data_IF_656048590253
#
_entry.id   IF_656048590253
#
_cell.length_a   1.000
_cell.length_b   1.000
_cell.length_c   1.000
_cell.angle_alpha   90.00
_cell.angle_beta   90.00
_cell.angle_gamma   90.00
#
_symmetry.space_group_name_H-M   'P 1'
#
loop_
_entity.id
_entity.type
_entity.pdbx_description
1 polymer ?
#
# COMPACT_ATOMS: atom_id res chain seq x y z
N UNK A 1 -24.65 -17.98 -29.26
CA UNK A 1 -24.07 -17.10 -28.11
C UNK A 1 -22.91 -17.41 -27.48
N UNK A 2 -21.56 -16.77 -27.78
CA UNK A 2 -20.53 -16.99 -27.20
C UNK A 2 -20.44 -16.35 -25.83
N UNK A 3 -20.20 -17.37 -25.14
CA UNK A 3 -19.52 -16.86 -22.98
C UNK A 3 -18.65 -16.52 -22.79
N UNK A 4 -17.74 -15.91 -21.99
CA UNK A 4 -16.81 -15.38 -22.05
C UNK A 4 -16.45 -15.77 -20.08
N UNK A 5 -17.23 -16.30 -19.56
CA UNK A 5 -17.25 -16.76 -18.32
C UNK A 5 -16.09 -17.60 -18.07
N UNK A 6 -15.68 -17.76 -17.05
CA UNK A 6 -14.64 -18.90 -16.88
C UNK A 6 -14.81 -19.41 -16.08
N UNK A 7 -15.23 -20.87 -15.09
CA UNK A 7 -15.46 -21.50 -14.04
C UNK A 7 -14.46 -21.73 -13.12
N UNK A 8 -13.26 -21.54 -13.88
CA UNK A 8 -12.10 -22.08 -13.15
C UNK A 8 -11.20 -20.78 -12.65
N UNK A 9 -12.13 -19.39 -13.09
CA UNK A 9 -11.11 -18.41 -12.74
C UNK A 9 -12.39 -17.51 -11.86
N UNK A 10 -13.27 -17.42 -12.11
CA UNK A 10 -14.39 -16.72 -11.21
C UNK A 10 -14.06 -16.40 -9.91
N UNK A 11 -13.68 -17.04 -9.14
CA UNK A 11 -12.88 -17.36 -8.01
C UNK A 11 -12.36 -16.37 -7.47
N UNK A 12 -11.37 -16.57 -8.31
CA UNK A 12 -9.86 -15.22 -8.45
C UNK A 12 -10.36 -13.79 -8.78
N UNK A 13 -11.40 -13.74 -9.70
CA UNK A 13 -12.25 -12.74 -10.31
C UNK A 13 -12.83 -12.03 -9.38
N UNK A 14 -13.98 -12.92 -8.08
CA UNK A 14 -14.32 -12.70 -7.21
C UNK A 14 -13.15 -11.39 -6.01
N UNK A 15 -12.37 -12.83 -5.50
CA UNK A 15 -11.59 -11.89 -4.99
C UNK A 15 -10.99 -10.45 -4.91
N UNK A 16 -10.71 -10.42 -6.51
CA UNK A 16 -9.74 -9.19 -7.27
C UNK A 16 -10.86 -8.52 -7.04
N UNK A 17 -12.31 -8.71 -7.25
CA UNK A 17 -13.14 -7.51 -7.48
C UNK A 17 -13.86 -7.00 -6.15
N UNK A 18 -14.10 -8.23 -5.34
CA UNK A 18 -14.41 -7.49 -3.92
C UNK A 18 -13.24 -8.24 -2.72
N UNK A 19 -12.37 -8.53 -2.79
CA UNK A 19 -11.67 -8.89 -1.74
C UNK A 19 -11.23 -9.64 -0.93
N UNK A 20 -11.98 -10.50 -1.23
CA UNK A 20 -12.65 -12.29 -1.30
C UNK A 20 -13.08 -13.10 -2.08
N UNK A 21 -12.71 -14.29 -1.74
CA UNK A 21 -12.99 -15.39 -2.68
C UNK A 21 -14.32 -16.09 -2.22
N UNK A 22 -15.07 -16.36 -3.02
CA UNK A 22 -16.52 -16.28 -2.73
C UNK A 22 -16.85 -17.19 -1.68
N UNK A 23 -17.81 -17.41 -1.03
CA UNK A 23 -18.63 -17.96 -0.15
C UNK A 23 -19.98 -18.98 -0.47
N UNK A 24 -20.22 -19.52 0.51
CA UNK A 24 -21.10 -20.32 0.07
C UNK A 24 -22.32 -20.23 -0.40
N UNK A 25 -22.94 -19.06 -0.53
CA UNK A 25 -24.00 -18.63 -0.85
C UNK A 25 -23.87 -17.80 -2.53
N UNK A 26 -22.92 -17.37 -2.57
CA UNK A 26 -22.63 -17.10 -3.94
C UNK A 26 -21.98 -18.28 -4.91
N UNK A 27 -21.71 -19.57 -4.50
CA UNK A 27 -21.06 -20.76 -5.04
C UNK A 27 -22.73 -21.63 -5.13
N UNK A 28 -23.38 -21.55 -4.14
CA UNK A 28 -25.10 -21.75 -4.37
C UNK A 28 -26.11 -21.57 -5.54
N UNK A 29 -25.94 -19.88 -5.23
CA UNK A 29 -26.38 -19.03 -6.94
C UNK A 29 -25.66 -19.64 -7.98
N UNK A 30 -24.49 -19.61 -8.21
CA UNK A 30 -23.35 -19.60 -9.52
C UNK A 30 -24.28 -21.12 -9.66
N UNK A 31 -23.95 -22.61 -9.01
CA UNK A 31 -24.04 -23.75 -9.56
C UNK A 31 -25.83 -23.87 -10.46
N UNK A 32 -26.51 -23.19 -9.62
CA UNK A 32 -27.89 -23.51 -9.78
C UNK A 32 -28.45 -22.19 -11.15
N UNK A 33 -27.37 -21.58 -10.98
CA UNK A 33 -27.45 -20.64 -12.41
C UNK A 33 -27.44 -21.59 -13.92
N UNK A 34 -28.20 -20.60 -15.06
CA UNK A 34 -28.10 -21.19 -16.06
C UNK A 34 -26.72 -20.28 -16.81
N UNK A 35 -26.29 -20.50 -18.19
CA UNK A 35 -25.31 -20.12 -18.66
C UNK A 35 -25.15 -18.43 -18.54
N UNK A 36 -26.49 -18.03 -19.39
CA UNK A 36 -26.67 -16.34 -19.00
C UNK A 36 -26.76 -15.88 -18.05
N UNK A 37 -27.40 -16.49 -16.89
CA UNK A 37 -27.35 -15.66 -15.83
C UNK A 37 -25.68 -15.90 -15.31
N UNK A 38 -24.88 -16.78 -15.36
CA UNK A 38 -23.52 -16.96 -14.92
C UNK A 38 -22.79 -16.04 -15.47
N UNK A 39 -23.24 -15.55 -17.12
CA UNK A 39 -22.66 -14.63 -17.86
C UNK A 39 -22.80 -13.04 -17.22
N UNK A 40 -24.15 -13.15 -16.78
CA UNK A 40 -24.65 -11.81 -15.96
C UNK A 40 -23.49 -11.39 -14.99
N UNK A 41 -23.65 -12.60 -14.12
CA UNK A 41 -22.60 -12.52 -12.74
C UNK A 41 -21.31 -11.75 -12.98
N UNK A 42 -20.38 -12.72 -13.69
CA UNK A 42 -19.14 -12.45 -14.39
C UNK A 42 -18.84 -11.35 -14.76
N UNK A 43 -19.94 -10.47 -15.97
CA UNK A 43 -20.51 -9.28 -15.90
C UNK A 43 -20.02 -8.11 -15.15
N UNK A 44 -20.60 -8.68 -14.07
CA UNK A 44 -21.17 -7.60 -12.92
C UNK A 44 -20.08 -7.66 -12.00
N UNK A 45 -19.07 -8.85 -12.00
CA UNK A 45 -18.05 -8.87 -11.40
C UNK A 45 -16.69 -7.72 -11.79
N UNK A 46 -16.82 -7.85 -13.71
CA UNK A 46 -15.81 -7.06 -14.19
C UNK A 46 -16.38 -5.66 -13.85
N UNK A 47 -17.06 -5.46 -14.02
CA UNK A 47 -17.65 -3.61 -13.60
C UNK A 47 -17.38 -3.49 -12.00
N UNK A 48 -18.08 -4.21 -11.10
CA UNK A 48 -16.77 -4.17 -9.59
C UNK A 48 -14.97 -3.79 -9.60
N UNK A 49 -14.86 -5.22 -10.36
CA UNK A 49 -13.35 -4.98 -10.87
C UNK A 49 -12.55 -3.39 -11.50
N UNK A 50 -13.19 -3.11 -11.99
CA UNK A 50 -13.09 -1.63 -12.98
C UNK A 50 -13.15 -0.75 -11.86
N UNK A 51 -13.98 -0.34 -11.57
CA UNK A 51 -14.53 0.77 -10.22
C UNK A 51 -13.68 0.24 -9.29
N UNK A 52 -13.15 -0.59 -8.97
CA UNK A 52 -12.41 -0.93 -7.45
C UNK A 52 -10.88 -0.43 -7.87
N UNK A 53 -10.17 -0.94 -9.13
CA UNK A 53 -9.26 -0.15 -9.72
C UNK A 53 -8.65 1.09 -9.66
N UNK A 54 -10.08 1.65 -10.36
CA UNK A 54 -10.31 3.34 -10.43
C UNK A 54 -10.01 3.53 -9.00
N UNK A 55 -10.68 2.91 -7.62
CA UNK A 55 -10.91 3.64 -6.17
C UNK A 55 -9.38 3.57 -6.28
N UNK A 56 -8.67 2.42 -6.18
CA UNK A 56 -7.22 2.01 -6.18
C UNK A 56 -5.70 3.17 -6.48
N UNK A 57 -6.32 3.07 -7.97
CA UNK A 57 -5.33 4.32 -8.55
C UNK A 57 -5.90 5.89 -7.74
N UNK A 58 -7.16 5.83 -7.85
CA UNK A 58 -7.24 7.59 -7.28
C UNK A 58 -6.74 7.48 -5.63
N UNK A 59 -6.37 6.70 -4.94
CA UNK A 59 -6.10 6.50 -3.81
C UNK A 59 -4.95 6.68 -4.00
N UNK A 60 -4.18 6.44 -4.49
CA UNK A 60 -2.44 6.23 -4.99
C UNK A 60 -1.76 7.27 -5.46
N UNK A 61 -2.82 8.04 -6.59
CA UNK A 61 -2.63 9.28 -7.01
C UNK A 61 -2.57 9.89 -5.56
N UNK A 62 -3.64 10.31 -4.92
CA UNK A 62 -3.88 11.22 -3.64
C UNK A 62 -2.70 10.98 -2.61
N UNK A 63 -1.83 10.06 -2.59
CA UNK A 63 -1.02 9.53 -1.08
C UNK A 63 0.50 9.75 -2.07
N UNK A 64 0.83 9.84 -3.27
CA UNK A 64 1.58 10.45 -3.62
C UNK A 64 1.48 11.85 -3.73
N UNK A 65 0.20 12.61 -4.07
CA UNK A 65 0.46 14.04 -3.94
C UNK A 65 0.86 14.61 -2.87
N UNK A 66 0.13 13.97 -1.82
CA UNK A 66 0.24 14.45 -0.14
C UNK A 66 1.81 13.85 0.07
N UNK A 67 2.48 13.11 -0.59
CA UNK A 67 3.81 12.76 -0.06
C UNK A 67 4.62 13.81 -0.71
N UNK A 68 4.12 13.97 -1.83
CA UNK A 68 5.45 14.87 -2.32
C UNK A 68 5.33 16.24 -1.96
N UNK A 69 4.00 16.83 -1.78
CA UNK A 69 3.62 17.45 -1.33
C UNK A 69 4.61 18.33 0.28
N UNK A 70 4.52 17.21 1.29
CA UNK A 70 5.39 17.13 2.61
C UNK A 70 6.69 17.17 2.17
N UNK A 71 7.02 16.36 0.87
CA UNK A 71 8.54 16.52 0.87
C UNK A 71 8.69 18.17 0.90
N UNK A 72 7.98 18.54 -0.29
CA UNK A 72 8.20 20.06 -0.70
C UNK A 72 8.20 20.83 0.40
N UNK A 73 7.13 20.56 1.15
CA UNK A 73 7.49 21.40 2.40
C UNK A 73 8.65 21.19 3.39
N UNK A 74 9.08 20.36 3.66
CA UNK A 74 10.23 20.00 4.24
C UNK A 74 11.90 19.92 3.26
N UNK A 75 11.40 20.21 2.34
CA UNK A 75 12.43 20.62 1.38
C UNK A 75 13.05 22.31 1.68
N UNK A 76 11.92 23.15 2.32
CA UNK A 76 12.25 24.51 2.21
C UNK A 76 12.87 24.53 3.48
N UNK A 77 13.39 23.51 4.55
CA UNK A 77 14.11 24.00 5.94
C UNK A 77 15.24 22.70 5.75
N UNK A 78 14.67 21.59 5.54
CA UNK A 78 16.25 20.86 4.84
C UNK A 78 17.20 20.59 4.02
N UNK A 79 16.53 21.68 3.29
CA UNK A 79 17.57 21.72 1.23
C UNK A 79 18.08 20.85 1.01
N UNK A 80 17.36 19.67 1.48
CA UNK A 80 17.43 18.48 0.70
C UNK A 80 16.18 17.35 0.48
N UNK A 81 15.93 16.62 -0.53
CA UNK A 81 14.89 15.47 -0.76
C UNK A 81 15.43 15.09 0.08
N UNK A 82 16.74 13.77 0.25
CA UNK A 82 16.96 12.49 1.01
C UNK A 82 17.03 13.21 2.66
N UNK A 83 17.03 14.11 2.95
CA UNK A 83 17.39 14.93 4.56
C UNK A 83 15.45 15.02 5.00
N UNK A 84 14.50 15.09 3.92
CA UNK A 84 12.88 15.19 3.85
C UNK A 84 12.67 13.83 3.81
N UNK A 85 13.15 12.88 2.93
CA UNK A 85 12.69 11.55 3.03
C UNK A 85 12.77 10.56 4.46
N UNK A 86 14.18 10.95 5.01
CA UNK A 86 14.85 10.57 6.56
C UNK A 86 13.65 11.11 7.66
N UNK A 87 13.48 12.41 7.56
CA UNK A 87 12.97 13.05 8.36
C UNK A 87 11.00 12.35 8.37
N UNK A 88 10.69 12.15 7.32
CA UNK A 88 9.26 11.65 7.62
C UNK A 88 9.15 9.74 7.78
N UNK A 89 10.61 9.25 7.30
CA UNK A 89 10.78 7.78 8.00
C UNK A 89 10.71 8.52 9.35
N UNK A 90 11.72 8.90 10.25
CA UNK A 90 11.71 9.00 11.96
C UNK A 90 10.26 8.93 11.88
N UNK A 91 9.60 10.07 11.46
CA UNK A 91 8.49 10.35 12.12
C UNK A 91 7.33 9.07 11.72
N UNK A 92 7.77 8.20 11.41
CA UNK A 92 7.16 6.89 11.11
C UNK A 92 6.62 5.87 12.21
N UNK A 93 8.16 6.29 13.10
CA UNK A 93 8.21 5.50 14.11
C UNK A 93 8.48 3.70 14.34
N UNK A 94 9.01 3.50 13.24
CA UNK A 94 9.71 2.27 12.83
C UNK A 94 9.99 1.21 13.66
N UNK A 95 9.98 0.44 14.26
CA UNK A 95 10.46 -0.61 15.10
C UNK A 95 11.44 -1.18 14.32
N UNK A 96 12.22 -2.06 14.95
CA UNK A 96 13.39 -2.89 14.49
C UNK A 96 12.49 -3.98 13.21
N UNK A 97 11.66 -4.48 13.88
CA UNK A 97 10.77 -5.97 13.05
C UNK A 97 10.25 -5.15 12.01
N UNK A 98 9.70 -3.84 11.73
CA UNK A 98 9.11 -3.09 10.58
C UNK A 98 10.12 -2.80 9.32
N UNK A 99 11.47 -2.46 9.81
CA UNK A 99 12.72 -2.70 9.26
C UNK A 99 13.52 -3.66 8.36
N UNK A 100 13.03 -4.47 8.80
CA UNK A 100 13.14 -5.77 7.99
C UNK A 100 12.90 -6.14 7.28
N UNK A 101 11.01 -5.54 6.75
CA UNK A 101 10.66 -5.20 5.28
C UNK A 101 11.00 -4.56 4.46
N UNK A 102 11.74 -3.47 4.64
CA UNK A 102 12.54 -3.08 4.01
C UNK A 102 11.68 -1.62 3.44
N UNK A 103 12.16 -0.85 2.26
CA UNK A 103 11.22 -0.14 2.03
C UNK A 103 9.95 -0.03 1.26
N UNK A 104 9.39 -1.18 0.83
CA UNK A 104 8.18 -1.27 0.54
C UNK A 104 7.38 -2.02 1.70
N UNK A 105 8.01 -1.74 3.06
CA UNK A 105 6.96 -1.71 3.58
C UNK A 105 6.20 -0.15 4.31
N UNK A 106 7.14 0.57 3.68
CA UNK A 106 6.89 2.14 3.70
C UNK A 106 6.14 2.32 2.88
N UNK A 107 6.20 1.70 1.29
CA UNK A 107 4.82 1.88 0.41
C UNK A 107 3.96 1.25 0.96
N UNK A 108 3.65 0.38 1.28
CA UNK A 108 2.35 -0.05 1.89
C UNK A 108 1.86 1.03 2.98
N UNK A 109 2.42 1.16 3.89
CA UNK A 109 2.13 1.76 4.57
C UNK A 109 1.23 3.60 4.19
N UNK A 110 2.25 3.78 3.36
CA UNK A 110 2.18 4.89 3.09
C UNK A 110 0.72 5.30 1.86
N UNK A 111 0.61 3.89 1.09
CA UNK A 111 0.01 4.17 0.00
C UNK A 111 0.65 4.31 -1.29
N UNK A 112 1.73 4.15 -1.33
CA UNK A 112 2.71 4.82 -2.04
C UNK A 112 3.15 3.46 -3.11
N UNK A 113 2.88 3.49 -4.46
CA UNK A 113 3.54 2.25 -5.46
C UNK A 113 5.18 2.31 -5.02
N UNK A 114 5.35 0.70 -5.60
CA UNK A 114 6.50 0.53 -5.01
C UNK A 114 7.51 0.60 -5.57
N UNK A 115 7.82 1.43 -6.28
CA UNK A 115 8.59 2.89 -6.97
C UNK A 115 9.67 3.24 -6.33
N UNK A 116 8.58 3.81 -5.24
CA UNK A 116 9.23 4.44 -4.43
C UNK A 116 10.06 3.98 -3.09
N UNK A 117 9.82 2.80 -3.33
CA UNK A 117 10.84 1.70 -2.07
C UNK A 117 12.11 2.31 -2.06
N UNK A 118 12.82 2.53 -3.24
CA UNK A 118 14.58 2.55 -3.63
C UNK A 118 14.97 4.16 -2.86
N UNK A 119 13.88 4.78 -2.60
CA UNK A 119 13.92 6.46 -1.64
C UNK A 119 14.63 6.51 -0.16
N UNK A 120 13.89 4.95 0.29
CA UNK A 120 13.61 4.81 1.73
C UNK A 120 14.82 4.18 2.34
N UNK A 121 16.19 4.89 2.89
CA UNK A 121 17.14 4.36 3.32
C UNK A 121 16.69 3.66 4.72
N UNK A 122 16.14 2.66 5.14
CA UNK A 122 16.02 2.46 6.69
C UNK A 122 16.94 2.15 7.71
N UNK A 123 18.63 2.07 7.09
CA UNK A 123 19.55 1.83 7.49
C UNK A 123 20.18 3.07 8.44
N UNK A 124 19.78 4.35 7.30
CA UNK A 124 19.99 5.03 8.27
C UNK A 124 18.99 6.04 8.77
N UNK A 125 17.49 5.72 9.31
CA UNK A 125 16.86 6.11 10.08
C UNK A 125 16.96 5.47 11.74
N UNK A 126 17.09 6.60 12.50
CA UNK A 126 17.43 6.56 13.65
C UNK A 126 15.94 5.79 14.49
N UNK A 127 15.96 5.12 15.50
CA UNK A 127 14.78 5.21 16.15
C UNK A 127 15.00 5.47 17.84
N UNK A 128 14.19 5.50 18.74
CA UNK A 128 14.06 6.76 19.70
C UNK A 128 15.23 6.29 20.64
N UNK A 129 15.92 4.98 20.98
CA UNK A 129 16.73 4.69 21.56
C UNK A 129 18.20 5.19 21.13
N UNK A 130 18.44 5.36 19.49
CA UNK A 130 19.22 6.20 19.23
C UNK A 130 19.37 7.39 19.61
N UNK A 131 18.51 7.98 19.63
CA UNK A 131 18.08 9.55 19.53
C UNK A 131 18.57 10.06 21.18
N UNK A 132 18.01 9.34 22.18
CA UNK A 132 17.91 9.40 23.45
C UNK A 132 20.08 8.85 24.02
N UNK A 133 20.69 7.81 23.52
CA UNK A 133 21.65 7.42 23.50
C UNK A 133 22.57 9.14 23.01
N UNK A 134 21.99 9.26 22.20
CA UNK A 134 22.91 10.87 21.47
C UNK A 134 22.43 12.21 22.47
N UNK A 135 21.40 12.19 23.16
CA UNK A 135 21.33 13.29 24.03
C UNK A 135 21.78 13.03 25.18
N UNK A 136 21.83 11.66 25.84
CA UNK A 136 22.76 11.27 27.15
C UNK A 136 24.42 11.49 26.54
N UNK A 137 24.97 11.56 25.28
CA UNK A 137 25.96 11.54 25.27
C UNK A 137 26.60 12.99 24.97
N UNK A 138 25.80 13.78 24.35
CA UNK A 138 25.33 15.51 24.52
C UNK A 138 25.21 15.37 25.87
N UNK A 139 24.72 15.47 26.81
CA UNK A 139 24.79 15.91 28.27
C UNK A 139 25.66 15.07 28.83
N UNK A 140 26.18 14.00 28.67
CA UNK A 140 27.48 13.90 30.06
C UNK A 140 28.36 13.16 29.26
N UNK A 141 28.56 13.40 27.84
CA UNK A 141 30.00 12.91 27.27
C UNK A 141 31.33 13.54 27.21
N UNK A 142 30.89 14.41 27.59
CA UNK A 142 32.04 16.14 27.59
C UNK A 142 32.97 16.04 28.47
N UNK A 143 32.59 15.21 29.50
CA UNK A 143 33.72 15.19 30.99
C UNK A 143 34.96 14.37 30.68
#
# INVERSE_FOLDING_TARGET
MTYTFDENVVSDLHKDARGSRPGEYFWAKWVNSNDETKQSIWDGLLVELDVTDKEEQAREQSAIASFEKHIASLESISNSREQSVRWILEGLELTESDKMYGGEYVCYKLGLPYSYATQFDLASVRNDADIYADLDAIAYGNK
#
